data_IF_486098294675
#
_entry.id   IF_486098294675
#
_cell.length_a   1.000
_cell.length_b   1.000
_cell.length_c   1.000
_cell.angle_alpha   90.00
_cell.angle_beta   90.00
_cell.angle_gamma   90.00
#
_symmetry.space_group_name_H-M   'P 1'
#
loop_
_entity.id
_entity.type
_entity.pdbx_description
1 polymer ?
#
# COMPACT_ATOMS: atom_id res chain seq x y z
N UNK A 1 -14.50 22.63 -29.35
CA UNK A 1 -13.73 21.42 -28.82
C UNK A 1 -13.10 22.28 -27.40
N UNK A 2 -13.51 22.72 -26.36
CA UNK A 2 -12.63 23.37 -25.07
C UNK A 2 -12.21 22.07 -23.94
N UNK A 3 -10.77 22.10 -24.49
CA UNK A 3 -10.19 21.71 -23.48
C UNK A 3 -10.16 22.15 -22.01
N UNK A 4 -10.73 21.57 -20.99
CA UNK A 4 -10.91 22.13 -19.50
C UNK A 4 -10.00 21.79 -18.84
N UNK A 5 -8.43 22.20 -19.18
CA UNK A 5 -7.31 21.79 -18.09
C UNK A 5 -7.73 22.33 -16.93
N UNK A 6 -8.51 21.87 -16.05
CA UNK A 6 -8.60 22.22 -14.74
C UNK A 6 -7.77 20.84 -13.88
N UNK A 7 -6.91 20.66 -13.44
CA UNK A 7 -5.68 19.79 -13.07
C UNK A 7 -5.65 21.13 -11.27
N UNK A 8 -6.84 21.80 -11.18
CA UNK A 8 -6.58 22.63 -9.84
C UNK A 8 -6.27 21.62 -8.99
N UNK A 9 -5.05 21.75 -8.58
CA UNK A 9 -4.71 20.66 -7.55
C UNK A 9 -5.28 22.21 -6.14
N UNK A 10 -6.56 21.66 -6.10
CA UNK A 10 -6.85 22.31 -4.33
C UNK A 10 -6.11 21.68 -3.20
N UNK A 11 -4.88 22.28 -2.96
CA UNK A 11 -4.62 21.52 -1.91
C UNK A 11 -5.61 21.95 -0.55
N UNK A 12 -6.07 20.57 -0.01
CA UNK A 12 -7.31 21.25 0.80
C UNK A 12 -6.52 20.68 2.04
N UNK A 13 -6.86 21.84 2.90
CA UNK A 13 -6.44 22.52 4.34
C UNK A 13 -5.82 21.46 5.18
N UNK A 14 -5.15 19.96 4.64
CA UNK A 14 -4.65 19.19 5.39
C UNK A 14 -2.80 19.14 5.09
N UNK A 15 -1.79 19.93 5.48
CA UNK A 15 -0.92 20.31 5.35
C UNK A 15 0.26 19.32 6.27
N UNK A 16 -0.58 18.64 6.85
CA UNK A 16 0.13 17.81 7.76
C UNK A 16 -0.89 16.36 7.89
N UNK A 17 -0.29 15.16 7.59
CA UNK A 17 -0.79 13.84 7.66
C UNK A 17 -1.20 13.78 9.90
N UNK A 18 -1.99 13.31 9.97
CA UNK A 18 -2.47 12.94 11.40
C UNK A 18 -1.21 12.48 12.61
N UNK A 19 -0.90 12.92 13.67
CA UNK A 19 0.08 12.55 14.41
C UNK A 19 0.30 11.04 14.23
N UNK A 20 -0.83 10.37 14.52
CA UNK A 20 -0.80 8.89 14.87
C UNK A 20 -0.32 7.99 12.88
N UNK A 21 -0.79 8.67 12.47
CA UNK A 21 0.13 8.49 11.02
C UNK A 21 1.12 8.22 10.91
N UNK A 22 1.70 10.09 11.53
CA UNK A 22 3.41 9.89 11.03
C UNK A 22 4.35 9.14 12.28
N UNK A 23 3.69 9.04 13.53
CA UNK A 23 4.06 8.30 14.86
C UNK A 23 4.30 6.60 13.99
N UNK A 24 3.13 5.83 13.32
CA UNK A 24 3.03 5.02 12.89
C UNK A 24 4.53 4.71 12.12
N UNK A 25 4.96 5.39 11.21
CA UNK A 25 6.05 5.40 9.62
C UNK A 25 7.27 4.65 10.55
N UNK A 26 7.72 5.40 11.38
CA UNK A 26 9.44 5.69 12.05
C UNK A 26 9.43 4.21 12.34
N UNK A 27 8.78 3.36 13.36
CA UNK A 27 8.94 2.12 13.58
C UNK A 27 8.41 1.23 12.57
N UNK A 28 8.10 1.19 11.86
CA UNK A 28 7.98 0.21 10.50
C UNK A 28 8.89 0.23 9.65
N UNK A 29 9.42 1.42 9.13
CA UNK A 29 10.64 1.94 8.50
C UNK A 29 11.77 1.30 8.86
N UNK A 30 11.88 1.08 11.17
CA UNK A 30 12.86 0.60 11.29
C UNK A 30 13.10 -0.60 11.48
N UNK A 31 11.77 -1.31 11.66
CA UNK A 31 11.16 -2.56 11.26
C UNK A 31 12.00 -3.71 10.42
N UNK A 32 11.17 -2.99 8.89
CA UNK A 32 11.65 -2.93 7.47
C UNK A 32 13.73 -2.73 7.52
N UNK A 33 14.40 -1.81 7.92
CA UNK A 33 15.66 -1.79 7.51
C UNK A 33 16.46 -2.88 8.37
N UNK A 34 16.06 -3.64 10.14
CA UNK A 34 16.40 -4.17 11.03
C UNK A 34 16.24 -6.11 9.90
N UNK A 35 15.42 -6.14 9.64
CA UNK A 35 15.07 -7.49 9.27
C UNK A 35 15.61 -7.88 7.47
N UNK A 36 16.04 -8.02 7.28
CA UNK A 36 16.78 -8.96 5.57
C UNK A 36 15.63 -9.74 5.43
N UNK A 37 14.51 -9.94 5.90
CA UNK A 37 13.31 -10.81 5.18
C UNK A 37 12.16 -9.65 4.80
N UNK A 38 12.37 -8.35 5.84
CA UNK A 38 11.30 -7.21 5.29
C UNK A 38 12.22 -6.75 3.84
N UNK A 39 13.32 -6.73 4.24
CA UNK A 39 14.13 -5.83 3.30
C UNK A 39 14.32 -5.76 1.98
N UNK A 40 14.53 -7.51 1.98
CA UNK A 40 13.94 -8.26 0.63
C UNK A 40 12.50 -8.17 -0.25
N UNK A 41 11.55 -8.56 1.17
CA UNK A 41 10.09 -8.39 0.45
C UNK A 41 10.05 -7.10 -0.06
N UNK A 42 10.59 -5.73 0.09
CA UNK A 42 9.94 -4.46 -0.38
C UNK A 42 10.95 -4.18 -1.36
N UNK A 43 11.84 -4.97 -1.27
CA UNK A 43 12.93 -4.62 -2.41
C UNK A 43 12.79 -5.22 -4.08
N UNK A 44 12.26 -4.18 -4.83
CA UNK A 44 11.74 -4.30 -6.05
C UNK A 44 12.74 -3.36 -6.94
N UNK A 45 13.38 -3.20 -6.64
CA UNK A 45 14.32 -2.10 -7.33
C UNK A 45 15.38 -2.68 -9.21
N UNK A 46 14.56 -4.38 -9.08
CA UNK A 46 15.48 -4.93 -10.33
C UNK A 46 13.93 -5.16 -11.24
N UNK A 47 12.45 -4.79 -11.01
CA UNK A 47 11.47 -4.34 -11.38
C UNK A 47 11.10 -3.26 -12.42
N UNK A 48 10.75 -3.50 -13.05
CA UNK A 48 10.10 -2.18 -13.77
C UNK A 48 8.42 -1.76 -13.30
N UNK A 49 8.40 -0.22 -13.30
CA UNK A 49 6.70 0.13 -12.45
C UNK A 49 6.07 -0.57 -13.29
N UNK A 50 6.29 -1.09 -15.26
CA UNK A 50 4.99 -1.86 -16.08
C UNK A 50 4.90 -3.15 -15.52
N UNK A 51 6.28 -4.20 -15.25
CA UNK A 51 6.21 -5.25 -14.44
C UNK A 51 5.72 -5.40 -13.44
N UNK A 52 5.83 -4.63 -12.22
CA UNK A 52 4.63 -4.56 -11.63
C UNK A 52 3.48 -4.26 -11.14
N UNK A 53 2.91 -3.57 -12.29
CA UNK A 53 1.69 -3.60 -12.62
C UNK A 53 1.06 -5.11 -13.35
N UNK A 54 1.49 -5.36 -14.39
CA UNK A 54 1.43 -6.57 -14.75
C UNK A 54 0.68 -7.86 -14.03
N UNK A 55 1.49 -7.64 -12.85
CA UNK A 55 1.19 -8.54 -12.12
C UNK A 55 0.66 -8.51 -10.50
N UNK A 56 0.33 -6.75 -10.24
CA UNK A 56 -0.31 -6.15 -9.28
C UNK A 56 -2.04 -6.57 -9.34
N UNK A 57 -1.88 -5.59 -10.73
CA UNK A 57 -3.07 -5.71 -11.80
C UNK A 57 -4.40 -6.97 -11.34
N UNK A 58 -3.97 -8.05 -11.89
CA UNK A 58 -5.03 -9.17 -11.79
C UNK A 58 -5.36 -9.53 -10.33
N UNK A 59 -4.48 -9.19 -9.63
CA UNK A 59 -4.79 -9.18 -8.09
C UNK A 59 -5.71 -8.77 -7.60
N UNK A 60 -5.34 -7.22 -7.47
CA UNK A 60 -6.06 -6.18 -6.87
C UNK A 60 -7.93 -6.22 -7.74
N UNK A 61 -7.55 -6.37 -8.94
CA UNK A 61 -8.99 -6.80 -9.76
C UNK A 61 -9.69 -8.02 -9.30
N UNK A 62 -8.97 -9.16 -8.69
CA UNK A 62 -9.85 -10.61 -8.39
C UNK A 62 -10.27 -10.33 -6.81
N UNK A 63 -9.51 -9.71 -5.82
CA UNK A 63 -9.70 -8.61 -4.79
C UNK A 63 -11.33 -8.38 -4.74
N UNK A 64 -10.89 -7.20 -5.62
CA UNK A 64 -12.73 -6.49 -6.08
C UNK A 64 -14.01 -7.06 -6.78
N UNK A 65 -13.36 -7.92 -7.38
CA UNK A 65 -14.30 -8.89 -8.19
C UNK A 65 -15.27 -9.92 -7.16
N UNK A 66 -14.18 -10.45 -6.06
CA UNK A 66 -14.40 -11.52 -4.82
C UNK A 66 -15.13 -10.72 -3.99
N UNK A 67 -15.12 -9.50 -3.97
CA UNK A 67 -15.77 -9.01 -2.89
C UNK A 67 -17.15 -7.89 -3.26
N UNK A 68 -17.44 -8.02 -4.77
CA UNK A 68 -18.85 -7.84 -5.90
C UNK A 68 -18.34 -6.26 -5.15
N UNK A 69 -17.34 -5.12 -5.48
CA UNK A 69 -17.28 -4.14 -5.73
C UNK A 69 -17.79 -3.32 -6.51
N UNK A 70 -18.68 -2.20 -6.69
CA UNK A 70 -19.23 -1.82 -7.51
C UNK A 70 -17.97 -1.16 -8.41
N UNK A 71 -18.12 -1.00 -10.13
CA UNK A 71 -16.90 -0.31 -10.40
C UNK A 71 -15.08 -0.93 -10.43
N UNK A 72 -15.17 -2.01 -9.81
CA UNK A 72 -14.14 -3.07 -9.92
C UNK A 72 -13.02 -2.74 -10.72
N UNK A 73 -13.11 -2.39 -11.89
CA UNK A 73 -12.17 -2.34 -13.08
C UNK A 73 -11.62 -0.84 -12.79
N UNK A 74 -12.90 -0.23 -12.39
CA UNK A 74 -12.14 1.14 -12.04
C UNK A 74 -11.30 1.92 -11.68
N UNK A 75 -11.69 1.13 -10.25
CA UNK A 75 -11.02 1.71 -8.91
C UNK A 75 -9.89 0.64 -8.83
N UNK A 76 -9.71 -0.77 -9.61
CA UNK A 76 -8.44 -1.27 -9.87
C UNK A 76 -7.40 -0.08 -10.47
N UNK A 77 -7.95 -0.01 -11.64
CA UNK A 77 -7.09 1.12 -12.65
C UNK A 77 -6.45 2.14 -11.76
N UNK A 78 -7.31 3.01 -11.22
CA UNK A 78 -7.08 4.22 -10.23
C UNK A 78 -6.16 3.82 -9.09
N UNK A 79 -6.29 3.09 -8.30
CA UNK A 79 -5.45 2.34 -7.43
C UNK A 79 -3.82 2.18 -7.98
N UNK A 80 -3.68 1.59 -9.22
CA UNK A 80 -2.39 1.29 -9.67
C UNK A 80 -2.00 1.81 -11.12
N UNK A 81 -2.32 2.68 -11.98
CA UNK A 81 -2.38 3.73 -12.98
C UNK A 81 -0.76 4.68 -12.05
N UNK A 82 -0.96 5.25 -11.02
CA UNK A 82 -0.16 5.96 -10.85
C UNK A 82 1.35 5.58 -10.68
N UNK A 83 1.42 4.34 -10.72
CA UNK A 83 2.41 3.72 -10.03
C UNK A 83 3.21 3.96 -11.33
N UNK A 84 2.91 3.72 -12.65
CA UNK A 84 3.65 3.69 -13.70
C UNK A 84 3.44 5.21 -14.14
N UNK A 85 2.46 6.08 -13.96
CA UNK A 85 2.30 7.76 -14.46
C UNK A 85 3.75 8.25 -13.29
N UNK A 86 3.89 8.19 -12.37
CA UNK A 86 4.82 9.13 -11.31
C UNK A 86 5.89 8.40 -11.03
N UNK A 87 6.08 6.86 -11.21
CA UNK A 87 7.72 6.51 -10.76
C UNK A 87 8.46 6.24 -12.21
N UNK A 88 9.64 5.89 -11.92
CA UNK A 88 10.31 5.41 -13.33
C UNK A 88 11.21 4.02 -12.13
N UNK A 89 11.30 3.84 -11.36
CA UNK A 89 11.90 2.88 -10.23
C UNK A 89 11.07 2.69 -9.46
N UNK A 90 11.06 0.77 -8.66
CA UNK A 90 10.61 0.80 -7.15
C UNK A 90 11.56 0.69 -6.70
N UNK A 91 11.84 1.53 -5.57
CA UNK A 91 12.90 1.53 -4.31
C UNK A 91 12.57 0.98 -3.13
N UNK A 92 12.85 0.55 -2.37
CA UNK A 92 13.01 0.31 -1.13
C UNK A 92 11.93 0.85 -0.21
N UNK A 93 13.02 2.51 0.02
CA UNK A 93 12.34 3.47 0.44
C UNK A 93 10.71 3.71 0.43
N UNK A 94 10.60 3.52 -1.47
CA UNK A 94 9.45 4.41 -1.83
C UNK A 94 8.26 2.82 -1.21
N UNK A 95 8.64 1.68 -1.55
CA UNK A 95 7.13 0.75 -1.55
C UNK A 95 7.30 0.54 0.31
N UNK A 96 8.10 0.79 0.62
CA UNK A 96 8.03 1.17 2.16
C UNK A 96 7.35 2.01 2.81
N UNK A 97 7.27 3.57 2.21
CA UNK A 97 6.17 4.73 2.06
C UNK A 97 5.27 4.69 1.68
N UNK A 98 4.63 4.08 0.61
CA UNK A 98 3.64 4.19 0.05
C UNK A 98 2.88 2.84 1.44
N UNK A 99 3.10 1.67 1.24
CA UNK A 99 2.69 0.68 2.36
C UNK A 99 2.09 1.87 3.58
N UNK A 100 3.39 1.68 4.36
CA UNK A 100 2.95 2.54 5.29
C UNK A 100 2.18 3.71 5.42
N UNK A 101 2.03 4.89 4.72
CA UNK A 101 0.72 5.29 4.80
C UNK A 101 -0.18 4.63 4.23
N UNK A 102 -0.54 3.92 3.73
CA UNK A 102 -1.60 3.60 3.02
C UNK A 102 -2.16 2.82 4.28
N UNK A 103 -1.69 1.86 4.76
CA UNK A 103 -2.71 1.03 6.39
C UNK A 103 -2.68 2.16 7.15
N UNK A 104 -1.76 3.08 7.46
CA UNK A 104 -2.05 4.53 8.62
C UNK A 104 -3.07 5.29 8.08
N UNK A 105 -3.14 5.42 6.84
CA UNK A 105 -4.00 6.67 6.95
C UNK A 105 -5.71 5.31 7.04
N UNK A 106 -5.89 4.27 6.16
CA UNK A 106 -7.19 3.67 6.27
C UNK A 106 -7.27 3.40 7.64
N UNK A 107 -6.30 3.00 8.69
CA UNK A 107 -6.81 2.34 9.90
C UNK A 107 -7.29 4.04 10.70
N UNK A 108 -6.01 5.12 10.25
CA UNK A 108 -6.91 6.62 11.59
C UNK A 108 -8.42 6.48 10.76
N UNK A 109 -8.81 6.75 9.32
CA UNK A 109 -10.21 6.99 8.39
C UNK A 109 -10.93 5.95 9.70
N UNK A 110 -10.99 4.63 9.77
CA UNK A 110 -11.84 3.81 10.53
C UNK A 110 -11.62 4.15 12.11
N UNK A 111 -10.91 4.65 12.72
CA UNK A 111 -10.86 5.09 13.78
C UNK A 111 -10.04 3.78 14.65
N UNK A 112 -9.54 3.40 14.19
CA UNK A 112 -8.72 2.30 14.70
C UNK A 112 -7.13 2.56 14.99
N UNK A 113 -6.20 3.50 14.38
CA UNK A 113 -5.17 3.83 14.61
C UNK A 113 -5.33 5.47 15.58
N UNK A 114 -4.32 5.57 16.58
CA UNK A 114 -4.54 6.97 17.42
C UNK A 114 -2.95 6.95 17.79
N UNK A 115 -2.61 7.81 18.42
CA UNK A 115 -1.36 8.15 18.84
C UNK A 115 -0.97 7.08 20.32
N UNK A 116 -1.82 6.68 20.79
CA UNK A 116 -2.05 5.51 22.28
C UNK A 116 -0.98 4.06 21.43
N UNK A 117 -1.38 3.59 20.18
CA UNK A 117 -1.73 2.41 19.68
C UNK A 117 -0.55 2.66 18.31
N UNK A 118 -0.16 3.25 17.94
CA UNK A 118 0.56 3.64 16.32
C UNK A 118 1.39 3.09 16.36
N UNK A 119 2.61 3.15 17.46
CA UNK A 119 3.83 2.20 17.71
C UNK A 119 3.92 0.60 17.57
N UNK A 120 2.33 0.15 18.39
CA UNK A 120 2.53 -1.08 18.51
C UNK A 120 1.59 -1.51 17.01
N UNK A 121 0.72 -0.65 16.40
CA UNK A 121 0.11 -0.94 15.30
C UNK A 121 1.48 -1.59 13.98
N UNK A 122 2.22 -0.24 13.54
CA UNK A 122 3.35 -0.47 13.00
C UNK A 122 4.16 -1.42 13.46
N UNK A 123 4.77 -2.43 14.23
CA UNK A 123 5.44 -3.45 14.78
C UNK A 123 4.34 -4.32 14.19
N UNK A 124 3.03 -4.53 15.06
CA UNK A 124 2.11 -5.32 14.77
C UNK A 124 1.77 -5.83 12.87
N UNK A 125 2.17 -4.20 11.74
CA UNK A 125 2.16 -4.51 10.85
C UNK A 125 3.62 -5.03 10.05
N UNK A 126 4.47 -4.65 10.52
CA UNK A 126 6.22 -5.35 10.19
C UNK A 126 6.08 -7.04 10.30
N UNK A 127 5.61 -7.37 11.34
CA UNK A 127 5.29 -9.15 12.09
C UNK A 127 4.53 -9.42 11.03
N UNK A 128 3.46 -9.04 10.73
CA UNK A 128 2.80 -10.11 9.47
C UNK A 128 2.96 -9.84 8.12
N UNK A 129 3.96 -8.77 7.86
CA UNK A 129 4.78 -8.86 6.84
C UNK A 129 5.96 -9.57 6.16
N UNK A 130 5.84 -9.91 7.61
CA UNK A 130 7.55 -10.64 8.09
C UNK A 130 7.40 -12.21 7.91
N UNK A 131 6.24 -12.11 8.21
CA UNK A 131 4.91 -13.82 8.56
C UNK A 131 5.36 -14.46 6.73
N UNK A 132 4.56 -13.25 6.40
CA UNK A 132 3.91 -13.69 4.58
C UNK A 132 4.85 -13.65 4.17
N UNK A 133 6.47 -12.94 3.99
CA UNK A 133 7.45 -13.22 3.69
C UNK A 133 8.12 -14.60 3.68
N UNK A 134 8.64 -14.83 5.08
CA UNK A 134 8.95 -16.04 4.97
C UNK A 134 7.75 -17.59 4.84
N UNK A 135 6.51 -17.38 4.90
CA UNK A 135 5.93 -18.17 4.19
C UNK A 135 5.67 -18.48 2.57
N UNK A 136 5.26 -17.11 1.90
CA UNK A 136 5.85 -17.51 0.25
C UNK A 136 7.13 -17.55 -0.02
N UNK A 137 8.45 -16.94 0.75
CA UNK A 137 9.72 -17.52 0.33
C UNK A 137 9.95 -18.46 0.05
N UNK A 138 9.66 -19.77 1.00
CA UNK A 138 10.02 -21.00 1.04
C UNK A 138 9.22 -21.68 -0.18
N UNK A 139 8.25 -20.79 -0.70
CA UNK A 139 7.65 -21.34 -2.25
C UNK A 139 8.59 -22.15 -3.39
N UNK A 140 9.40 -21.15 -3.10
CA UNK A 140 10.57 -21.35 -4.90
C UNK A 140 10.02 -20.63 -5.81
N UNK A 141 8.69 -20.21 -5.69
CA UNK A 141 8.09 -19.17 -7.11
C UNK A 141 8.95 -18.02 -7.21
N UNK A 142 9.10 -17.61 -8.62
CA UNK A 142 9.65 -16.67 -8.74
C UNK A 142 8.77 -15.03 -8.31
N UNK A 143 7.62 -15.58 -8.40
CA UNK A 143 6.59 -14.45 -7.78
C UNK A 143 6.11 -14.23 -6.44
N UNK A 144 7.30 -14.94 -5.42
CA UNK A 144 7.22 -15.16 -4.19
C UNK A 144 6.25 -13.45 -3.93
N UNK A 145 7.72 -12.33 -3.69
CA UNK A 145 7.10 -11.21 -3.35
C UNK A 145 5.92 -10.51 -3.30
N UNK A 146 5.82 -10.74 -5.14
CA UNK A 146 3.92 -9.91 -5.10
C UNK A 146 3.35 -11.10 -4.33
N UNK A 147 2.65 -12.39 -4.16
CA UNK A 147 2.37 -12.88 -3.05
C UNK A 147 2.59 -12.55 -1.69
N UNK A 148 3.45 -12.50 -1.37
CA UNK A 148 3.79 -12.52 0.22
C UNK A 148 3.70 -10.58 0.45
N UNK A 149 3.78 -9.58 -0.55
CA UNK A 149 3.67 -8.30 -0.50
C UNK A 149 1.59 -8.03 -0.60
N UNK A 150 1.01 -8.93 -1.21
CA UNK A 150 -0.03 -8.50 -1.06
C UNK A 150 -0.60 -9.60 -0.19
N UNK A 151 -0.50 -10.76 0.11
CA UNK A 151 -1.24 -11.49 1.40
C UNK A 151 -0.88 -10.61 2.64
N UNK A 152 0.22 -10.60 3.10
CA UNK A 152 0.65 -9.56 4.29
C UNK A 152 -0.17 -8.46 4.39
N UNK A 153 -0.55 -7.46 3.18
CA UNK A 153 -1.34 -6.63 3.25
C UNK A 153 -2.75 -7.04 3.57
N UNK A 154 -3.32 -7.98 2.94
CA UNK A 154 -4.80 -8.62 2.83
C UNK A 154 -4.51 -9.20 4.22
N UNK A 155 -3.55 -9.80 5.14
CA UNK A 155 -3.97 -10.31 6.45
C UNK A 155 -3.57 -9.42 7.40
N UNK A 156 -3.21 -8.21 7.57
CA UNK A 156 -3.13 -7.37 8.01
C UNK A 156 -4.22 -6.48 8.24
N UNK A 157 -4.73 -6.47 6.94
CA UNK A 157 -6.31 -5.49 7.00
C UNK A 157 -7.13 -6.53 7.48
N UNK A 158 -7.44 -7.74 7.49
CA UNK A 158 -8.40 -8.45 8.03
C UNK A 158 -8.50 -8.97 9.31
N UNK A 159 -7.26 -8.26 9.95
CA UNK A 159 -6.59 -8.91 11.12
C UNK A 159 -7.34 -7.59 12.05
N UNK A 160 -7.59 -6.52 11.20
CA UNK A 160 -8.23 -5.45 12.03
C UNK A 160 -9.74 -4.92 11.63
N UNK A 161 -10.00 -6.30 10.79
CA UNK A 161 -12.07 -5.84 10.26
C UNK A 161 -11.48 -4.76 9.33
N UNK A 162 -10.41 -4.50 8.76
CA UNK A 162 -10.60 -3.42 7.44
C UNK A 162 -10.55 -4.04 6.04
N UNK A 163 -10.98 -5.23 6.00
CA UNK A 163 -10.44 -5.98 4.97
C UNK A 163 -12.25 -6.34 4.15
N UNK A 164 -12.82 -5.62 4.35
CA UNK A 164 -14.68 -5.84 3.90
C UNK A 164 -15.14 -5.03 2.03
N UNK A 165 -16.14 -4.96 2.33
CA UNK A 165 -16.21 -4.75 0.84
C UNK A 165 -16.99 -3.54 0.88
N UNK A 166 -17.00 -2.82 2.24
CA UNK A 166 -17.17 -1.30 2.11
C UNK A 166 -16.06 -0.34 2.17
N UNK A 167 -14.65 -1.33 2.63
CA UNK A 167 -13.27 -0.66 2.86
C UNK A 167 -12.67 -0.80 1.27
N UNK A 168 -13.12 -1.12 0.81
CA UNK A 168 -12.08 -1.75 -0.43
C UNK A 168 -12.16 -0.49 -1.57
N UNK A 169 -13.48 0.17 -1.78
CA UNK A 169 -12.68 1.44 -2.35
C UNK A 169 -11.46 2.57 -1.87
N UNK A 170 -12.25 2.49 -0.84
CA UNK A 170 -11.34 3.52 0.45
C UNK A 170 -9.65 2.69 0.45
N UNK A 171 -9.60 1.88 0.35
CA UNK A 171 -8.48 1.06 0.33
C UNK A 171 -7.88 1.39 -1.09
N UNK A 172 -8.36 1.07 -1.97
CA UNK A 172 -7.88 1.54 -3.40
C UNK A 172 -7.24 3.14 -3.68
N UNK A 173 -8.25 4.00 -3.33
CA UNK A 173 -8.38 4.95 -3.38
C UNK A 173 -7.31 5.49 -2.58
N UNK A 174 -7.02 5.25 -1.33
CA UNK A 174 -6.14 5.86 -0.31
C UNK A 174 -4.48 5.00 -1.07
N UNK A 175 -4.61 3.85 -1.49
CA UNK A 175 -3.57 3.11 -2.05
C UNK A 175 -2.84 4.43 -3.43
N UNK A 176 -4.02 3.96 -4.66
CA UNK A 176 -3.21 4.82 -5.56
C UNK A 176 -2.98 6.59 -5.43
N UNK A 177 -3.69 7.28 -4.14
CA UNK A 177 -2.96 9.09 -3.85
C UNK A 177 -1.89 8.82 -3.35
N UNK A 178 -1.24 7.68 -2.34
CA UNK A 178 0.14 7.32 -1.55
C UNK A 178 1.37 7.23 -2.64
N UNK A 179 0.88 6.68 -3.75
CA UNK A 179 1.29 6.55 -5.02
C UNK A 179 1.98 7.75 -5.97
N UNK A 180 0.55 8.35 -5.51
CA UNK A 180 1.01 9.98 -6.04
C UNK A 180 1.52 11.33 -5.67
N UNK A 181 1.68 10.35 -4.10
CA UNK A 181 1.95 11.15 -3.10
C UNK A 181 3.37 11.65 -3.00
N UNK A 182 4.23 9.46 -2.98
CA UNK A 182 5.46 9.52 -3.20
C UNK A 182 6.45 9.77 -3.99
N UNK A 183 6.24 10.98 -5.27
CA UNK A 183 7.18 11.75 -5.97
C UNK A 183 8.57 11.67 -5.67
N UNK A 184 9.16 11.14 -5.86
CA UNK A 184 10.86 11.65 -5.47
C UNK A 184 11.12 13.35 -5.74
N UNK A 185 11.90 13.65 -4.93
CA UNK A 185 12.21 14.93 -5.18
C UNK A 185 13.51 15.38 -6.32
#
# INVERSE_FOLDING_TARGET
MKFLSDDTIIIPEFLTDPPSVTIFLFPFQEAVRSSNALSDLFDFSQISPVDFIEKMYPHILAVHKRYKVSNALQLTQSSVVPIVKYHLSLNLPLLVRVYAYTVSKIAYAEGILDEENAVSMAFTFADIMRESAKRYKKSGNADWKFKALSHGFEDFMTKFDLFSKENLPLIGEIYGNEWKLAVPY
#
